data_IF_848922122679
#
_entry.id   IF_848922122679
#
_cell.length_a   1.000
_cell.length_b   1.000
_cell.length_c   1.000
_cell.angle_alpha   90.00
_cell.angle_beta   90.00
_cell.angle_gamma   90.00
#
_symmetry.space_group_name_H-M   'P 1'
#
loop_
_entity.id
_entity.type
_entity.pdbx_description
1 polymer ?
#
# COMPACT_ATOMS: atom_id res chain seq x y z
N UNK A 1 -20.47 -9.71 6.00
CA UNK A 1 -19.38 -9.81 5.95
C UNK A 1 -18.60 -8.28 6.01
N UNK A 2 -18.24 -7.86 7.40
CA UNK A 2 -18.14 -6.32 7.06
C UNK A 2 -16.69 -5.76 6.49
N UNK A 3 -16.70 -6.04 4.97
CA UNK A 3 -15.44 -5.61 4.07
C UNK A 3 -14.77 -4.02 3.82
N UNK A 4 -15.61 -3.19 5.26
CA UNK A 4 -15.12 -1.93 5.13
C UNK A 4 -16.40 -1.39 4.15
N UNK A 5 -16.92 -1.79 3.09
CA UNK A 5 -17.73 -1.06 2.21
C UNK A 5 -18.99 -0.65 2.81
N UNK A 6 -19.48 0.45 2.43
CA UNK A 6 -21.08 0.92 3.28
C UNK A 6 -21.16 1.98 2.29
N UNK A 7 -22.80 1.46 1.94
CA UNK A 7 -23.05 1.62 0.93
C UNK A 7 -24.34 3.23 0.97
N UNK A 8 -24.31 3.79 1.86
CA UNK A 8 -24.52 5.32 2.42
C UNK A 8 -23.57 6.09 1.71
N UNK A 9 -22.29 5.69 2.25
CA UNK A 9 -20.90 6.47 1.70
C UNK A 9 -20.60 5.81 -0.08
N UNK A 10 -20.69 4.86 -0.69
CA UNK A 10 -20.74 5.14 -1.32
C UNK A 10 -21.70 5.74 -2.60
N UNK A 11 -22.98 5.92 -2.41
CA UNK A 11 -23.80 6.43 -3.13
C UNK A 11 -23.76 7.80 -2.86
N UNK A 12 -23.23 8.54 -1.63
CA UNK A 12 -22.80 10.02 -1.46
C UNK A 12 -21.87 10.44 -2.31
N UNK A 13 -20.38 9.23 -2.52
CA UNK A 13 -19.29 9.45 -3.53
C UNK A 13 -19.93 9.41 -4.93
N UNK A 14 -20.46 8.89 -5.49
CA UNK A 14 -21.29 8.41 -6.97
C UNK A 14 -21.67 9.75 -7.28
N UNK A 15 -22.65 10.63 -6.29
CA UNK A 15 -23.13 11.68 -6.37
C UNK A 15 -22.43 12.75 -6.60
N UNK A 16 -20.71 12.81 -6.25
CA UNK A 16 -19.91 13.37 -6.23
C UNK A 16 -19.04 13.22 -7.17
N UNK A 17 -18.87 12.09 -7.66
CA UNK A 17 -17.91 11.80 -8.71
C UNK A 17 -18.68 10.40 -9.37
N UNK A 18 -19.46 11.40 -10.35
CA UNK A 18 -20.44 9.95 -11.52
C UNK A 18 -19.47 9.35 -11.95
N UNK A 19 -19.89 8.20 -12.40
CA UNK A 19 -19.09 7.48 -13.34
C UNK A 19 -18.84 8.55 -15.35
N UNK A 20 -17.71 8.11 -15.55
CA UNK A 20 -17.83 9.11 -16.95
C UNK A 20 -17.37 8.06 -17.94
N UNK A 21 -17.68 6.73 -17.76
CA UNK A 21 -18.21 5.97 -18.71
C UNK A 21 -18.95 4.84 -18.39
N UNK A 22 -19.86 4.61 -19.58
CA UNK A 22 -20.51 2.83 -18.98
C UNK A 22 -19.92 1.65 -19.05
N UNK A 23 -20.58 0.61 -18.30
CA UNK A 23 -19.37 -0.43 -18.57
C UNK A 23 -18.07 -0.73 -17.72
N UNK A 24 -17.59 -1.52 -17.85
CA UNK A 24 -15.90 -2.05 -17.48
C UNK A 24 -14.82 -2.31 -19.13
N UNK A 25 -13.82 -1.17 -18.72
CA UNK A 25 -12.82 -1.13 -19.95
C UNK A 25 -11.81 -1.37 -19.49
N UNK A 26 -11.22 -2.41 -19.94
CA UNK A 26 -10.00 -3.05 -20.43
C UNK A 26 -8.81 -2.22 -20.22
N UNK A 27 -7.91 -1.84 -19.84
CA UNK A 27 -6.98 -0.76 -19.85
C UNK A 27 -5.19 -1.81 -19.88
N UNK A 28 -4.44 -1.95 -21.18
CA UNK A 28 -3.23 -2.29 -20.58
C UNK A 28 -2.14 -2.04 -21.45
N UNK A 29 -2.37 -0.21 -21.66
CA UNK A 29 -1.02 0.47 -21.92
C UNK A 29 -1.10 1.65 -21.04
N UNK A 30 -0.07 2.20 -21.03
CA UNK A 30 0.43 3.35 -20.49
C UNK A 30 -0.63 4.50 -20.06
N UNK A 31 -1.50 4.30 -19.36
CA UNK A 31 -2.44 5.29 -19.24
C UNK A 31 -2.70 6.43 -18.03
N UNK A 32 -3.15 7.33 -18.25
CA UNK A 32 -3.47 8.41 -17.38
C UNK A 32 -5.08 8.47 -17.56
N UNK A 33 -5.67 8.41 -15.94
CA UNK A 33 -6.83 7.93 -15.71
C UNK A 33 -7.64 9.77 -15.45
N UNK A 34 -8.47 9.94 -16.00
CA UNK A 34 -8.92 11.38 -15.54
C UNK A 34 -10.19 11.02 -14.73
N UNK A 35 -10.90 11.96 -13.81
CA UNK A 35 -12.61 12.44 -14.06
C UNK A 35 -13.76 12.83 -14.77
N UNK A 36 -14.52 13.23 -14.70
CA UNK A 36 -15.80 13.71 -15.38
C UNK A 36 -14.98 14.97 -15.35
N UNK A 37 -14.32 15.79 -14.65
CA UNK A 37 -13.94 17.19 -14.27
C UNK A 37 -12.81 17.67 -15.08
N UNK A 38 -12.04 16.39 -15.36
CA UNK A 38 -10.27 16.28 -16.61
C UNK A 38 -9.08 15.79 -15.22
N UNK A 39 -9.80 16.45 -13.58
CA UNK A 39 -8.71 15.57 -12.99
C UNK A 39 -8.07 14.29 -12.59
N UNK A 40 -6.54 14.06 -12.57
CA UNK A 40 -5.99 12.67 -12.10
C UNK A 40 -6.90 11.91 -11.73
N UNK A 41 -7.11 10.77 -11.24
CA UNK A 41 -7.84 9.88 -10.18
C UNK A 41 -6.28 8.34 -10.68
N UNK A 42 -5.97 8.17 -11.50
CA UNK A 42 -4.88 6.84 -10.99
C UNK A 42 -3.88 7.28 -12.16
N UNK A 43 -2.73 6.81 -12.27
CA UNK A 43 -1.85 6.06 -13.58
C UNK A 43 -1.36 4.84 -13.56
N UNK A 44 -2.02 4.26 -14.96
CA UNK A 44 -1.27 3.08 -14.45
C UNK A 44 -0.14 2.53 -15.81
N UNK A 45 0.95 2.10 -15.38
CA UNK A 45 2.13 2.09 -15.29
C UNK A 45 2.44 0.74 -15.65
N UNK A 46 2.37 -0.08 -17.14
CA UNK A 46 2.90 -1.44 -17.19
C UNK A 46 4.32 -1.42 -17.37
N UNK A 47 4.80 -2.26 -16.80
CA UNK A 47 6.20 -2.64 -17.34
C UNK A 47 7.08 -1.17 -16.61
N UNK A 48 6.78 -0.55 -15.99
CA UNK A 48 7.82 0.52 -15.14
C UNK A 48 8.59 0.32 -14.35
N UNK A 49 9.06 -0.93 -13.47
CA UNK A 49 9.71 -1.43 -13.47
C UNK A 49 10.60 -2.36 -14.06
N UNK A 50 12.25 -2.14 -14.00
CA UNK A 50 12.81 -2.98 -13.99
C UNK A 50 13.07 -4.31 -14.12
N UNK A 51 13.75 -5.40 -14.71
CA UNK A 51 13.57 -6.89 -14.13
C UNK A 51 14.66 -6.76 -13.17
N UNK A 52 15.73 -5.95 -12.86
CA UNK A 52 16.56 -5.66 -11.57
C UNK A 52 15.73 -5.42 -10.69
N UNK A 53 14.82 -4.30 -10.54
CA UNK A 53 14.17 -3.85 -9.76
C UNK A 53 12.88 -4.87 -9.27
N UNK A 54 12.80 -4.80 -9.72
CA UNK A 54 11.35 -6.96 -9.30
C UNK A 54 12.16 -7.51 -8.58
N UNK A 55 13.70 -7.82 -9.27
CA UNK A 55 14.43 -9.30 -8.03
C UNK A 55 14.75 -8.40 -6.85
N UNK A 56 14.66 -7.38 -6.84
CA UNK A 56 15.07 -7.09 -5.30
C UNK A 56 13.95 -6.89 -4.60
N UNK A 57 12.90 -6.82 -5.36
CA UNK A 57 11.81 -6.22 -4.34
C UNK A 57 11.41 -7.86 -4.08
N UNK A 58 11.39 -8.81 -5.29
CA UNK A 58 11.32 -10.41 -4.99
C UNK A 58 12.36 -10.96 -3.44
N UNK A 59 13.19 -10.50 -3.53
CA UNK A 59 14.65 -10.88 -2.58
C UNK A 59 14.36 -10.44 -1.62
N UNK A 60 13.75 -8.83 -1.24
CA UNK A 60 13.55 -8.63 0.20
C UNK A 60 11.99 -9.27 0.81
N UNK A 61 11.50 -10.01 -0.26
CA UNK A 61 10.09 -10.51 0.44
C UNK A 61 10.71 -12.14 0.99
N UNK A 62 11.83 -12.42 0.89
CA UNK A 62 12.48 -13.95 1.30
C UNK A 62 12.67 -13.66 2.94
N UNK A 63 13.33 -12.48 3.25
CA UNK A 63 13.97 -12.03 4.02
C UNK A 63 12.68 -11.99 5.41
N UNK A 64 11.43 -11.87 4.43
CA UNK A 64 10.19 -11.20 5.40
C UNK A 64 9.72 -13.08 6.02
N UNK A 65 10.26 -14.03 5.09
CA UNK A 65 9.73 -15.09 5.60
C UNK A 65 9.39 -15.51 6.71
N UNK A 66 10.55 -15.41 7.73
CA UNK A 66 10.83 -15.87 9.12
C UNK A 66 9.84 -14.85 9.76
N UNK A 67 9.76 -13.63 9.55
CA UNK A 67 8.76 -12.87 10.28
C UNK A 67 7.55 -12.60 10.40
N UNK A 68 6.73 -13.49 9.39
CA UNK A 68 5.43 -13.86 8.41
C UNK A 68 4.70 -15.02 8.81
N UNK A 69 5.03 -16.02 9.54
CA UNK A 69 4.31 -17.45 9.43
C UNK A 69 3.09 -17.38 10.21
N UNK A 70 2.61 -16.26 10.80
CA UNK A 70 1.78 -15.82 11.57
C UNK A 70 0.28 -14.80 10.84
N UNK A 71 0.74 -14.62 9.38
CA UNK A 71 -0.48 -13.32 9.32
C UNK A 71 -1.60 -13.74 8.51
N UNK A 72 -1.37 -15.21 7.89
CA UNK A 72 -2.57 -16.34 7.76
C UNK A 72 -3.45 -16.65 8.79
N UNK A 73 -4.33 -16.76 9.34
CA UNK A 73 -5.33 -17.47 10.39
C UNK A 73 -6.81 -17.81 9.88
N UNK A 74 -7.07 -18.82 10.20
CA UNK A 74 -8.09 -19.78 10.46
C UNK A 74 -9.36 -18.77 10.27
N UNK A 75 -9.46 -18.28 11.60
CA UNK A 75 -10.39 -17.08 11.30
C UNK A 75 -10.05 -15.68 11.52
N UNK A 76 -9.74 -15.71 10.61
CA UNK A 76 -8.84 -13.82 10.70
C UNK A 76 -10.02 -13.10 10.02
N UNK A 77 -10.02 -12.00 10.08
CA UNK A 77 -10.92 -11.27 9.73
C UNK A 77 -10.50 -10.90 7.73
N UNK A 78 -11.31 -10.09 7.28
CA UNK A 78 -11.44 -10.20 5.79
C UNK A 78 -9.43 -9.59 4.88
N UNK A 79 -9.21 -8.77 6.11
CA UNK A 79 -7.63 -8.96 5.35
C UNK A 79 -6.48 -10.65 5.22
N UNK A 80 -7.04 -11.55 6.77
CA UNK A 80 -6.29 -11.99 7.42
C UNK A 80 -6.29 -13.75 7.09
N UNK A 81 -7.88 -13.61 6.51
CA UNK A 81 -8.38 -14.58 6.51
C UNK A 81 -7.62 -15.74 5.52
N UNK A 82 -7.62 -17.42 6.53
CA UNK A 82 -6.88 -18.16 5.42
C UNK A 82 -7.73 -18.44 3.66
N UNK A 83 -8.97 -18.60 3.65
CA UNK A 83 -10.14 -18.38 3.21
C UNK A 83 -9.71 -17.70 1.45
N UNK A 84 -9.04 -16.44 2.12
CA UNK A 84 -9.16 -15.32 0.85
C UNK A 84 -7.73 -15.48 0.46
N UNK A 85 -6.57 -16.37 0.76
CA UNK A 85 -4.97 -17.08 0.30
C UNK A 85 -5.05 -18.32 -0.32
N UNK A 86 -4.51 -18.12 -1.92
CA UNK A 86 -4.21 -19.46 -3.03
C UNK A 86 -3.48 -20.09 -1.94
N UNK A 87 -4.05 -21.16 -1.77
CA UNK A 87 -2.61 -22.02 -0.96
C UNK A 87 -2.48 -23.11 -1.41
N UNK A 88 -2.30 -23.64 -3.10
CA UNK A 88 -2.14 -23.97 -4.39
C UNK A 88 -0.60 -24.33 -3.97
N UNK A 89 -0.51 -25.49 -4.55
CA UNK A 89 0.34 -26.50 -4.26
C UNK A 89 1.90 -26.19 -4.76
N UNK A 90 3.01 -26.53 -4.59
CA UNK A 90 3.85 -26.48 -5.23
C UNK A 90 4.91 -25.86 -6.40
N UNK A 91 4.28 -24.70 -6.77
CA UNK A 91 4.62 -24.21 -7.85
C UNK A 91 4.66 -22.21 -8.31
N UNK A 92 4.71 -21.84 -6.61
CA UNK A 92 4.52 -20.33 -6.22
C UNK A 92 6.20 -20.08 -5.32
N UNK A 93 6.85 -19.78 -5.53
CA UNK A 93 8.15 -19.29 -4.89
C UNK A 93 7.80 -18.13 -3.99
N UNK A 94 6.70 -17.93 -3.37
CA UNK A 94 6.15 -17.02 -2.27
C UNK A 94 5.17 -17.81 -1.88
N UNK A 95 5.48 -17.57 -0.46
CA UNK A 95 4.32 -17.94 0.53
C UNK A 95 3.24 -17.17 0.68
N UNK A 96 1.60 -17.69 1.00
CA UNK A 96 0.66 -16.62 1.02
C UNK A 96 0.69 -15.49 2.28
N UNK A 97 1.17 -14.68 2.12
CA UNK A 97 1.18 -13.33 3.21
C UNK A 97 0.34 -12.35 3.53
N UNK A 98 0.28 -11.49 4.15
CA UNK A 98 -0.53 -9.44 4.49
C UNK A 98 0.51 -9.19 5.46
N UNK A 99 1.45 -7.94 5.11
CA UNK A 99 1.89 -7.19 6.00
C UNK A 99 2.06 -6.07 6.05
N UNK A 100 2.10 -5.48 7.37
CA UNK A 100 1.93 -3.59 7.17
C UNK A 100 3.27 -3.72 8.30
N UNK A 101 4.14 -2.35 6.69
CA UNK A 101 5.08 -1.98 7.74
C UNK A 101 5.18 -0.98 8.03
N UNK A 102 5.51 0.05 8.86
CA UNK A 102 5.28 1.28 9.32
C UNK A 102 6.26 1.99 10.58
N UNK A 103 6.75 3.36 10.42
CA UNK A 103 7.49 4.27 11.12
C UNK A 103 6.75 4.36 12.19
N UNK A 104 5.48 5.02 11.79
CA UNK A 104 4.17 5.41 12.73
C UNK A 104 3.08 5.24 12.61
N UNK A 105 2.69 4.29 13.00
CA UNK A 105 1.45 3.95 12.55
C UNK A 105 0.13 4.25 14.21
N UNK A 106 -0.98 4.63 13.67
CA UNK A 106 -2.06 5.09 15.09
C UNK A 106 -2.49 3.27 14.93
N UNK A 107 -2.34 2.90 15.94
CA UNK A 107 -3.00 1.50 15.88
C UNK A 107 -4.93 1.35 16.20
N UNK A 108 -5.06 0.45 14.73
CA UNK A 108 -6.51 0.36 14.16
C UNK A 108 -7.41 0.56 15.70
N UNK A 109 -8.79 1.43 15.92
CA UNK A 109 -9.18 1.77 17.23
C UNK A 109 -8.75 2.39 18.18
N UNK A 110 -7.39 3.22 18.38
CA UNK A 110 -6.85 4.00 18.86
C UNK A 110 -6.40 5.35 18.52
N UNK A 111 -7.01 5.55 17.24
CA UNK A 111 -7.03 6.89 16.45
C UNK A 111 -6.76 8.20 16.67
N UNK A 112 -7.78 8.56 17.97
CA UNK A 112 -7.45 9.53 18.45
C UNK A 112 -6.93 10.10 20.16
N UNK A 113 -6.49 8.58 20.44
CA UNK A 113 -6.18 9.05 21.92
C UNK A 113 -4.38 8.14 22.39
N UNK A 114 -3.74 7.54 21.32
CA UNK A 114 -2.61 7.57 21.33
C UNK A 114 -1.20 7.97 20.20
N UNK A 115 0.13 8.51 21.26
CA UNK A 115 0.80 8.41 19.82
C UNK A 115 1.29 7.56 18.89
N UNK A 116 1.29 7.66 17.37
CA UNK A 116 1.58 6.74 16.65
C UNK A 116 3.13 5.93 17.00
N UNK A 117 3.05 4.47 16.89
CA UNK A 117 4.14 3.32 16.99
C UNK A 117 4.65 3.29 16.22
N UNK A 118 5.94 2.59 16.29
CA UNK A 118 6.62 1.72 14.98
C UNK A 118 5.53 0.49 15.11
N UNK A 119 5.33 -0.01 13.90
CA UNK A 119 4.12 -1.15 13.26
C UNK A 119 5.04 -2.37 14.57
N UNK A 120 3.99 -3.45 14.65
CA UNK A 120 4.66 -4.66 15.38
C UNK A 120 5.57 -5.28 14.85
N UNK A 121 5.75 -5.31 12.81
CA UNK A 121 6.25 -5.97 11.54
C UNK A 121 7.78 -5.50 11.92
N UNK A 122 8.08 -4.56 12.60
CA UNK A 122 9.59 -3.58 12.56
C UNK A 122 10.04 -3.26 13.97
N UNK A 123 9.23 -3.99 14.71
CA UNK A 123 10.18 -4.27 16.34
C UNK A 123 10.59 -5.48 16.79
N UNK A 124 11.33 -5.97 15.60
CA UNK A 124 11.76 -7.31 15.76
C UNK A 124 13.26 -7.25 15.06
N UNK A 125 14.19 -7.83 15.62
CA UNK A 125 15.43 -7.99 15.13
C UNK A 125 16.12 -7.86 13.63
N UNK A 126 15.26 -8.13 12.65
CA UNK A 126 15.31 -7.91 11.38
C UNK A 126 14.37 -7.18 10.34
N UNK A 127 14.28 -6.02 11.24
CA UNK A 127 13.70 -4.25 10.64
C UNK A 127 14.83 -4.11 9.92
N UNK A 128 16.08 -3.17 10.65
CA UNK A 128 16.86 -3.11 9.74
C UNK A 128 16.92 -3.60 8.42
N UNK A 129 17.34 -4.78 8.57
CA UNK A 129 18.31 -5.51 7.31
C UNK A 129 16.81 -5.63 6.37
N UNK A 130 15.52 -5.45 6.60
CA UNK A 130 14.42 -5.67 5.91
C UNK A 130 14.37 -4.03 4.99
N UNK A 131 14.46 -2.86 6.24
CA UNK A 131 14.35 -1.89 5.70
C UNK A 131 15.32 -1.50 4.85
N UNK A 132 16.60 -1.82 5.16
CA UNK A 132 18.09 -1.61 3.73
C UNK A 132 17.05 -2.22 2.30
N UNK A 133 16.96 -3.95 2.58
CA UNK A 133 16.54 -4.21 1.49
C UNK A 133 15.44 -3.70 0.67
N UNK A 134 14.47 -3.11 1.12
CA UNK A 134 12.99 -2.51 0.22
C UNK A 134 13.81 -1.12 0.07
N UNK A 135 14.83 -0.35 0.74
CA UNK A 135 15.51 0.84 0.81
C UNK A 135 15.40 1.72 -0.94
N UNK A 136 15.24 0.93 -1.83
CA UNK A 136 15.62 1.49 -3.32
C UNK A 136 14.25 1.33 -3.86
N UNK A 137 13.83 0.18 -3.73
CA UNK A 137 12.42 -0.12 -4.05
C UNK A 137 11.53 1.56 -3.72
N UNK A 138 11.56 1.36 -2.83
CA UNK A 138 10.83 2.54 -1.82
C UNK A 138 11.06 3.49 -2.99
N UNK A 139 12.42 4.09 -2.85
CA UNK A 139 13.07 5.38 -3.05
C UNK A 139 12.49 5.29 -4.65
N UNK A 140 12.23 4.73 -5.27
CA UNK A 140 11.93 4.59 -6.58
C UNK A 140 10.05 5.06 -6.81
N UNK A 141 9.86 4.33 -5.50
CA UNK A 141 7.91 4.31 -5.47
C UNK A 141 7.61 6.27 -5.15
N UNK A 142 8.65 6.65 -4.27
CA UNK A 142 8.88 8.22 -3.80
C UNK A 142 8.94 9.28 -5.00
N UNK A 143 10.11 8.32 -5.30
CA UNK A 143 10.27 9.51 -7.13
C UNK A 143 9.46 9.67 -7.98
N UNK A 144 9.01 8.34 -8.06
CA UNK A 144 7.73 8.57 -9.17
C UNK A 144 6.59 9.54 -8.65
N UNK A 145 6.49 9.86 -7.12
CA UNK A 145 5.14 10.40 -6.16
C UNK A 145 5.76 11.60 -6.61
N UNK A 146 7.17 11.86 -6.63
CA UNK A 146 7.31 13.70 -6.60
C UNK A 146 7.16 14.05 -8.01
N UNK A 147 7.29 13.39 -8.95
CA UNK A 147 7.08 13.25 -10.87
C UNK A 147 5.70 13.82 -10.46
N UNK A 148 4.84 12.79 -10.64
CA UNK A 148 2.83 12.90 -10.27
C UNK A 148 2.73 13.74 -9.78
N UNK A 149 2.98 13.79 -8.49
CA UNK A 149 2.18 14.46 -7.34
C UNK A 149 2.74 14.78 -6.40
N UNK A 150 3.56 16.04 -6.82
CA UNK A 150 4.96 16.84 -6.00
C UNK A 150 4.60 17.33 -4.74
N UNK A 151 2.99 17.91 -4.61
CA UNK A 151 2.27 18.41 -3.34
C UNK A 151 2.50 17.40 -2.44
N UNK A 152 1.83 15.76 -2.54
CA UNK A 152 1.60 14.79 -1.79
C UNK A 152 3.19 14.37 -1.56
N UNK A 153 3.99 14.15 -1.96
CA UNK A 153 5.54 14.32 -1.74
C UNK A 153 5.91 15.08 -0.80
N UNK A 154 6.02 15.97 -0.91
CA UNK A 154 6.78 17.34 -0.07
C UNK A 154 5.68 17.16 1.46
N UNK A 155 4.66 16.96 1.38
CA UNK A 155 3.54 16.47 2.61
C UNK A 155 3.90 15.51 3.27
N UNK A 156 4.77 14.13 2.42
CA UNK A 156 4.77 13.00 3.01
C UNK A 156 6.49 13.78 3.81
N UNK A 157 7.53 14.28 2.91
CA UNK A 157 8.17 14.60 3.84
C UNK A 157 8.78 14.97 4.73
N UNK A 158 7.31 16.28 4.81
CA UNK A 158 7.56 17.40 5.81
C UNK A 158 6.99 16.68 7.54
N UNK A 159 6.03 15.50 7.30
CA UNK A 159 5.08 14.56 8.04
C UNK A 159 6.66 13.73 8.58
N UNK A 160 7.23 13.40 7.94
CA UNK A 160 8.73 12.46 8.10
C UNK A 160 9.71 13.25 9.30
N UNK A 161 9.76 14.52 8.96
CA UNK A 161 10.57 15.76 9.40
C UNK A 161 10.15 16.15 10.79
N UNK A 162 8.90 16.12 10.81
CA UNK A 162 8.11 16.38 12.33
C UNK A 162 7.91 15.14 13.05
N UNK A 163 7.78 13.66 12.57
CA UNK A 163 7.98 12.54 13.27
C UNK A 163 9.31 12.35 13.70
N UNK A 164 10.36 12.74 13.00
CA UNK A 164 11.36 13.07 13.38
C UNK A 164 12.24 13.62 14.75
N UNK A 165 11.42 14.90 14.83
CA UNK A 165 11.64 15.78 16.05
C UNK A 165 10.67 15.55 17.23
N UNK A 166 9.58 14.58 16.28
CA UNK A 166 9.24 13.74 17.96
C UNK A 166 9.70 12.73 18.23
N UNK A 167 9.84 11.77 17.51
CA UNK A 167 11.03 11.08 18.08
C UNK A 167 11.87 10.94 19.04
N UNK A 168 12.87 12.28 19.31
CA UNK A 168 13.92 12.49 19.55
C UNK A 168 13.07 13.40 20.55
N UNK A 169 12.03 14.31 20.67
CA UNK A 169 11.32 14.83 21.87
C UNK A 169 10.83 14.22 23.08
N UNK A 170 10.49 12.74 22.85
CA UNK A 170 9.89 11.40 23.49
C UNK A 170 10.53 10.40 23.68
N UNK A 171 11.77 10.71 23.14
CA UNK A 171 12.78 9.43 23.19
C UNK A 171 12.20 8.16 23.01
N UNK A 172 11.64 8.29 21.67
CA UNK A 172 11.27 7.07 21.12
C UNK A 172 11.93 6.45 19.92
N UNK A 173 13.36 5.69 20.74
CA UNK A 173 14.56 5.10 19.84
C UNK A 173 14.33 4.30 18.62
N UNK A 174 13.21 3.67 18.78
CA UNK A 174 12.61 2.49 17.81
C UNK A 174 12.12 3.54 16.57
N UNK A 175 11.48 4.39 16.78
CA UNK A 175 11.22 5.04 16.02
C UNK A 175 12.01 5.80 15.02
N UNK A 176 13.09 7.37 15.89
CA UNK A 176 14.17 7.04 15.51
C UNK A 176 14.87 6.52 14.23
N UNK A 177 15.36 5.01 14.45
CA UNK A 177 15.88 4.37 14.39
C UNK A 177 15.03 3.66 13.08
N UNK A 178 13.84 3.34 12.70
CA UNK A 178 13.01 2.80 12.05
C UNK A 178 13.01 4.39 10.97
N UNK A 179 13.06 5.41 11.37
CA UNK A 179 13.34 6.29 10.41
C UNK A 179 14.19 6.71 9.41
N UNK A 180 14.99 6.53 10.18
CA UNK A 180 16.76 6.26 9.56
C UNK A 180 16.56 5.31 8.14
N UNK A 181 16.09 4.35 7.65
CA UNK A 181 16.21 3.61 7.25
C UNK A 181 15.03 3.62 6.11
N UNK A 182 13.70 4.44 6.62
CA UNK A 182 12.44 4.17 5.82
C UNK A 182 12.65 5.45 5.02
N UNK A 183 12.67 4.71 3.67
CA UNK A 183 12.95 5.45 2.13
C UNK A 183 11.64 5.72 1.38
N UNK A 184 10.37 5.80 1.69
CA UNK A 184 8.98 5.85 1.61
C UNK A 184 8.91 7.12 2.10
N UNK A 185 8.30 8.38 1.24
CA UNK A 185 7.16 9.42 1.91
C UNK A 185 5.96 8.77 2.57
N UNK A 186 5.80 7.58 2.01
CA UNK A 186 4.37 7.18 2.67
C UNK A 186 4.37 6.88 3.97
N UNK A 187 4.04 6.76 4.78
CA UNK A 187 4.09 6.81 6.14
C UNK A 187 3.66 4.75 6.74
N UNK A 188 3.48 4.01 5.74
CA UNK A 188 2.88 2.87 5.48
C UNK A 188 3.88 2.21 3.96
N UNK A 189 3.99 0.67 4.47
CA UNK A 189 3.73 -0.19 3.22
C UNK A 189 3.37 -1.22 3.55
N UNK A 190 2.48 -1.76 2.67
CA UNK A 190 1.48 -3.04 2.64
C UNK A 190 2.54 -4.34 1.75
N UNK A 191 2.48 -5.15 2.18
CA UNK A 191 3.03 -6.20 1.15
C UNK A 191 1.66 -7.30 1.34
N UNK A 192 1.35 -7.67 0.33
CA UNK A 192 0.09 -8.49 0.28
C UNK A 192 1.23 -9.65 -0.93
N UNK A 193 0.81 -11.49 -0.90
CA UNK A 193 1.07 -12.06 -1.33
C UNK A 193 0.08 -13.20 -1.62
N UNK A 194 -0.12 -13.75 -2.96
CA UNK A 194 -1.19 -14.65 -3.12
C UNK A 194 -2.34 -14.37 -1.98
N UNK A 195 -3.15 -13.29 -1.90
CA UNK A 195 -3.94 -12.77 -1.05
C UNK A 195 -5.49 -12.23 -2.21
N UNK A 196 -6.28 -12.85 -2.51
CA UNK A 196 -7.41 -12.21 -3.12
C UNK A 196 -7.92 -10.93 -2.56
N UNK A 197 -8.02 -9.47 -2.75
CA UNK A 197 -8.43 -8.68 -1.91
C UNK A 197 -9.82 -7.93 -2.28
N UNK A 198 -11.06 -8.38 -1.19
CA UNK A 198 -11.74 -8.28 -1.40
C UNK A 198 -12.04 -6.46 -1.87
N UNK A 199 -13.76 -6.63 -2.77
CA UNK A 199 -14.13 -4.84 -2.63
C UNK A 199 -14.10 -4.35 -1.59
N UNK A 200 -13.11 -3.19 -1.10
CA UNK A 200 -13.22 -2.38 -0.30
C UNK A 200 -13.00 -0.82 -0.41
N UNK A 201 -12.96 0.18 0.48
CA UNK A 201 -12.32 1.32 0.06
C UNK A 201 -11.59 1.92 1.20
N UNK A 202 -10.66 2.40 0.74
CA UNK A 202 -9.83 3.19 2.36
C UNK A 202 -10.89 4.49 2.74
N UNK A 203 -11.44 4.35 3.36
CA UNK A 203 -12.28 5.69 4.18
C UNK A 203 -11.54 6.54 4.69
N UNK A 204 -10.36 6.01 5.51
CA UNK A 204 -9.30 7.10 6.35
C UNK A 204 -8.04 8.12 4.82
N UNK A 205 -8.58 8.01 3.85
CA UNK A 205 -7.36 8.59 2.98
C UNK A 205 -7.78 10.38 2.86
N UNK A 206 -7.11 10.94 2.51
CA UNK A 206 -7.54 12.23 1.80
C UNK A 206 -7.92 12.22 0.16
N UNK A 207 -8.78 12.94 0.03
CA UNK A 207 -9.59 12.28 -1.36
C UNK A 207 -8.30 13.06 -2.33
N UNK A 208 -7.31 13.71 -2.33
CA UNK A 208 -6.68 14.50 -3.14
C UNK A 208 -4.98 13.63 -3.14
N UNK A 209 -4.76 12.38 -2.26
CA UNK A 209 -4.01 12.11 -1.77
C UNK A 209 -3.94 10.60 -2.87
N UNK A 210 -2.96 9.61 -3.35
CA UNK A 210 -2.88 8.70 -3.95
C UNK A 210 -2.16 7.68 -3.01
N UNK A 211 -2.14 6.70 -3.57
CA UNK A 211 -1.52 5.42 -2.88
C UNK A 211 -0.74 4.88 -4.51
N UNK A 212 0.32 3.84 -3.99
CA UNK A 212 1.08 3.57 -5.07
C UNK A 212 1.33 1.96 -5.15
N UNK A 213 0.60 1.29 -5.59
CA UNK A 213 0.88 0.23 -6.13
C UNK A 213 1.08 -0.60 -6.88
N UNK A 214 2.29 -1.45 -6.55
CA UNK A 214 3.41 -1.72 -6.88
C UNK A 214 2.79 -3.75 -7.18
N UNK A 215 3.03 -4.41 -8.15
CA UNK A 215 2.80 -6.22 -8.40
C UNK A 215 4.07 -6.45 -9.21
N UNK A 216 4.79 -7.67 -8.13
CA UNK A 216 5.81 -8.06 -8.62
C UNK A 216 5.84 -9.76 -8.60
N UNK A 217 6.15 -10.63 -9.30
CA UNK A 217 6.34 -11.92 -9.46
C UNK A 217 5.81 -12.52 -10.81
N UNK A 218 5.74 -13.67 -11.35
CA UNK A 218 5.26 -14.52 -12.41
C UNK A 218 3.84 -14.69 -12.06
N UNK A 219 3.11 -13.67 -13.05
CA UNK A 219 1.69 -13.84 -12.58
C UNK A 219 1.06 -14.10 -14.11
N UNK A 220 0.28 -14.25 -14.40
CA UNK A 220 -0.39 -13.90 -15.79
C UNK A 220 -2.12 -13.87 -15.60
N UNK A 221 -2.59 -12.96 -16.49
CA UNK A 221 -4.48 -12.09 -16.06
C UNK A 221 -4.20 -11.43 -14.73
N UNK A 222 -3.57 -10.94 -14.20
CA UNK A 222 -3.71 -10.78 -12.81
C UNK A 222 -4.49 -8.80 -13.26
N UNK A 223 -5.83 -8.93 -12.65
CA UNK A 223 -6.65 -8.02 -12.63
C UNK A 223 -6.78 -6.98 -11.43
N UNK A 224 -6.68 -5.27 -11.46
CA UNK A 224 -7.55 -4.58 -10.57
C UNK A 224 -8.67 -4.57 -11.13
N UNK A 225 -9.94 -5.00 -10.51
CA UNK A 225 -11.19 -4.18 -10.80
C UNK A 225 -12.07 -3.52 -9.61
N UNK A 226 -12.98 -2.78 -9.89
CA UNK A 226 -13.55 -1.85 -9.12
C UNK A 226 -13.23 -0.19 -9.17
N UNK A 227 -12.15 0.29 -9.86
CA UNK A 227 -12.13 2.25 -10.44
C UNK A 227 -13.45 2.48 -10.75
N UNK A 228 -14.34 1.61 -10.30
CA UNK A 228 -15.98 2.25 -11.02
C UNK A 228 -16.58 3.11 -10.56
N UNK A 229 -16.56 3.89 -9.29
CA UNK A 229 -16.97 4.59 -8.80
C UNK A 229 -16.01 6.06 -8.93
N UNK A 230 -15.17 6.39 -9.66
CA UNK A 230 -14.63 7.59 -9.89
C UNK A 230 -14.75 7.75 -11.79
N UNK A 231 -15.38 8.67 -12.21
CA UNK A 231 -15.64 9.51 -13.37
C UNK A 231 -14.02 8.86 -14.33
N UNK A 232 -14.40 8.80 -15.60
CA UNK A 232 -13.49 8.59 -16.33
C UNK A 232 -13.78 9.14 -17.69
N UNK A 233 -13.02 10.51 -17.72
CA UNK A 233 -13.13 10.72 -19.36
C UNK A 233 -11.14 10.14 -20.09
N UNK A 234 -11.51 9.95 -21.45
CA UNK A 234 -10.08 9.79 -21.97
C UNK A 234 -9.69 10.91 -22.51
#
# INVERSE_FOLDING_TARGET
>A
MNTGHNEEKEEKLLERCPPGHEGTKLVDIPTTILNVSGTIIAWYLPDALTAATQREIWAATDLLTLSLKKSVKVNGNWRTNSEWFKHSSEDVGLTPRCMNLSPAWFQQGHENLSDPEVSASLKGPFSEKILKAIARPAAIASAALRVMHPEQYWAGLQTFASLGEKAESKELPQMSETLQYWALVFNSLSIISNRQTLNHRDHLSILECFDILITVGNYSNAHIKGLLDMGFMK
#
